data_IF_510954660342
#
_entry.id   IF_510954660342
#
_cell.length_a   1.000
_cell.length_b   1.000
_cell.length_c   1.000
_cell.angle_alpha   90.00
_cell.angle_beta   90.00
_cell.angle_gamma   90.00
#
_symmetry.space_group_name_H-M   'P 1'
#
loop_
_entity.id
_entity.type
_entity.pdbx_description
1 polymer ?
#
# COMPACT_ATOMS: atom_id res chain seq x y z
N UNK A 1 -10.63 -2.23 31.57
CA UNK A 1 -9.77 -3.05 30.82
C UNK A 1 -8.20 -2.10 30.21
N UNK A 2 -7.13 -2.81 30.25
CA UNK A 2 -5.82 -2.32 29.90
C UNK A 2 -5.82 -2.28 28.31
N UNK A 3 -5.83 -1.18 27.91
CA UNK A 3 -5.43 -0.76 26.46
C UNK A 3 -3.95 -1.70 26.14
N UNK A 4 -4.47 -2.88 25.13
CA UNK A 4 -3.18 -3.18 24.71
C UNK A 4 -2.21 -3.00 23.86
N UNK A 5 -0.94 -2.99 23.49
CA UNK A 5 -0.87 -2.74 22.09
C UNK A 5 -0.46 -3.55 21.35
N UNK A 6 -0.17 -2.93 19.68
CA UNK A 6 -0.25 -4.06 18.99
C UNK A 6 1.77 -3.92 18.13
N UNK A 7 2.15 -5.17 18.33
CA UNK A 7 3.58 -5.12 18.11
C UNK A 7 3.78 -5.83 16.75
N UNK A 8 3.76 -5.63 15.43
CA UNK A 8 3.67 -5.21 14.52
C UNK A 8 5.06 -6.19 13.49
N UNK A 9 4.68 -7.00 12.77
CA UNK A 9 6.13 -7.62 12.31
C UNK A 9 5.78 -7.58 10.52
N UNK A 10 6.36 -6.83 9.38
CA UNK A 10 6.96 -7.15 7.99
C UNK A 10 7.27 -8.34 7.68
N UNK A 11 6.28 -9.25 6.34
CA UNK A 11 7.05 -10.45 5.81
C UNK A 11 7.13 -9.98 4.95
N UNK A 12 8.03 -10.60 3.42
CA UNK A 12 7.48 -11.11 2.44
C UNK A 12 7.78 -12.06 2.31
N UNK A 13 6.06 -12.52 1.82
CA UNK A 13 5.48 -13.86 1.46
C UNK A 13 5.62 -14.05 -0.10
N UNK A 14 5.55 -15.32 -1.08
CA UNK A 14 5.38 -15.71 -1.79
C UNK A 14 3.99 -14.70 -2.55
N UNK A 15 4.37 -14.57 -3.94
CA UNK A 15 3.37 -13.44 -4.93
C UNK A 15 1.95 -14.28 -5.27
N UNK A 16 0.71 -14.01 -4.73
CA UNK A 16 -0.37 -14.19 -5.30
C UNK A 16 0.01 -14.40 -6.98
N UNK A 17 -0.79 -15.80 -7.58
CA UNK A 17 -1.16 -16.07 -8.95
C UNK A 17 -1.41 -14.01 -9.21
N UNK A 18 -1.17 -13.80 -10.68
CA UNK A 18 -1.58 -12.38 -11.27
C UNK A 18 -2.80 -12.75 -12.46
N UNK A 19 -3.74 -11.83 -11.76
CA UNK A 19 -5.21 -11.87 -12.19
C UNK A 19 -4.68 -11.66 -13.89
N UNK A 20 -5.41 -12.55 -14.71
CA UNK A 20 -6.02 -12.08 -16.17
C UNK A 20 -5.94 -10.70 -16.54
N UNK A 21 -5.76 -9.81 -17.61
CA UNK A 21 -5.69 -8.96 -18.18
C UNK A 21 -7.17 -8.48 -18.15
N UNK A 22 -7.64 -7.81 -17.53
CA UNK A 22 -9.33 -7.34 -17.95
C UNK A 22 -9.95 -7.43 -19.38
N UNK A 23 -11.17 -8.43 -19.71
CA UNK A 23 -11.77 -8.69 -20.80
C UNK A 23 -12.56 -7.08 -21.46
N UNK A 24 -13.30 -6.37 -20.27
CA UNK A 24 -14.42 -5.42 -20.68
C UNK A 24 -14.47 -4.52 -19.73
N UNK A 25 -14.86 -3.34 -19.46
CA UNK A 25 -14.77 -2.16 -18.70
C UNK A 25 -15.28 -2.66 -17.45
N UNK A 26 -16.48 -3.66 -17.34
CA UNK A 26 -17.01 -4.07 -15.96
C UNK A 26 -15.48 -4.83 -14.81
N UNK A 27 -15.10 -5.80 -15.67
CA UNK A 27 -13.78 -5.96 -15.03
C UNK A 27 -12.49 -5.62 -14.57
N UNK A 28 -12.57 -4.01 -15.55
CA UNK A 28 -11.47 -2.96 -14.81
C UNK A 28 -11.80 -2.28 -14.19
N UNK A 29 -12.93 -1.53 -13.74
CA UNK A 29 -13.76 -1.39 -12.83
C UNK A 29 -13.24 -2.27 -11.14
N UNK A 30 -13.66 -3.47 -11.43
CA UNK A 30 -13.50 -4.46 -10.21
C UNK A 30 -11.95 -4.53 -9.94
N UNK A 31 -11.07 -4.49 -10.94
CA UNK A 31 -9.18 -4.51 -10.92
C UNK A 31 -9.16 -3.56 -9.86
N UNK A 32 -9.75 -2.28 -10.16
CA UNK A 32 -9.57 -0.88 -9.92
C UNK A 32 -9.82 -0.88 -8.31
N UNK A 33 -10.98 -1.64 -7.79
CA UNK A 33 -11.64 -1.74 -6.57
C UNK A 33 -10.94 -2.57 -5.78
N UNK A 34 -10.35 -3.65 -6.10
CA UNK A 34 -9.46 -4.80 -5.69
C UNK A 34 -8.39 -4.15 -4.78
N UNK A 35 -7.62 -5.00 -4.19
CA UNK A 35 -6.97 -4.93 -3.51
C UNK A 35 -5.46 -5.36 -4.99
N UNK A 36 -4.35 -4.45 -4.65
CA UNK A 36 -3.33 -4.76 -5.52
C UNK A 36 -2.64 -5.89 -4.99
N UNK A 37 -2.17 -6.86 -5.74
CA UNK A 37 -1.84 -8.35 -5.55
C UNK A 37 -1.07 -8.56 -4.16
N UNK A 38 -1.07 -9.19 -3.47
CA UNK A 38 0.21 -9.82 -2.80
C UNK A 38 1.57 -10.06 -3.03
N UNK A 39 2.10 -9.62 -2.60
CA UNK A 39 3.59 -10.02 -2.96
C UNK A 39 3.92 -9.52 -4.14
N UNK A 40 3.13 -8.41 -4.71
CA UNK A 40 3.82 -7.62 -6.16
C UNK A 40 4.11 -6.56 -5.79
N UNK A 41 4.89 -5.47 -6.48
CA UNK A 41 4.88 -4.16 -6.09
C UNK A 41 3.41 -3.38 -6.15
N UNK A 42 3.50 -2.79 -4.88
CA UNK A 42 2.19 -2.44 -4.80
C UNK A 42 1.88 -1.94 -3.00
N UNK A 43 0.52 -1.97 -2.57
CA UNK A 43 0.62 -1.38 -1.13
C UNK A 43 0.42 -2.77 -0.19
N UNK A 44 -0.05 -4.06 -1.27
CA UNK A 44 0.56 -5.14 -0.44
C UNK A 44 1.51 -6.13 -0.73
N UNK A 45 2.60 -5.38 -1.15
CA UNK A 45 3.93 -6.13 -1.32
C UNK A 45 4.64 -6.86 -0.10
N UNK A 46 4.27 -6.13 1.20
CA UNK A 46 4.42 -7.30 2.03
C UNK A 46 3.16 -7.60 3.43
N UNK A 47 3.20 -9.08 3.58
CA UNK A 47 2.33 -9.22 4.28
C UNK A 47 2.40 -8.81 5.60
N UNK A 48 1.56 -8.23 6.50
CA UNK A 48 1.94 -7.46 8.02
C UNK A 48 1.54 -8.72 9.31
N UNK A 49 1.72 -8.82 10.14
CA UNK A 49 1.44 -10.07 11.16
C UNK A 49 1.55 -9.22 12.43
N UNK A 50 0.33 -9.12 13.06
CA UNK A 50 0.52 -8.54 14.78
C UNK A 50 0.37 -9.40 15.74
N UNK A 51 0.62 -9.10 16.87
CA UNK A 51 0.55 -9.92 17.85
C UNK A 51 0.68 -8.68 19.49
N UNK A 52 -0.08 -8.98 20.25
CA UNK A 52 -0.26 -8.12 21.54
C UNK A 52 0.97 -8.20 21.98
N UNK A 53 1.05 -9.71 22.74
CA UNK A 53 1.54 -10.07 24.06
C UNK A 53 3.11 -11.09 23.09
N UNK A 54 4.15 -10.53 22.94
CA UNK A 54 5.13 -11.27 22.13
C UNK A 54 5.95 -12.06 22.88
N UNK A 55 5.35 -12.49 24.39
CA UNK A 55 6.39 -13.75 24.93
C UNK A 55 5.45 -14.89 24.26
N UNK A 56 4.08 -14.67 23.80
CA UNK A 56 3.47 -15.71 23.19
C UNK A 56 3.65 -16.39 21.43
N UNK A 57 4.73 -17.01 21.86
CA UNK A 57 5.31 -17.20 20.52
C UNK A 57 4.46 -18.00 19.20
N UNK A 58 3.25 -18.64 19.12
CA UNK A 58 2.45 -19.02 18.47
C UNK A 58 0.78 -17.92 18.30
N UNK A 59 1.12 -16.61 18.62
CA UNK A 59 -0.37 -15.65 18.97
C UNK A 59 -0.25 -14.84 17.77
N UNK A 60 0.65 -14.88 16.60
CA UNK A 60 0.83 -14.13 15.88
C UNK A 60 -0.18 -14.09 14.78
N UNK A 61 -1.13 -12.96 14.54
CA UNK A 61 -2.23 -13.27 13.53
C UNK A 61 -1.85 -12.33 12.23
N UNK A 62 -2.47 -13.02 10.99
CA UNK A 62 -2.32 -11.90 9.94
C UNK A 62 -2.61 -11.06 9.32
N UNK A 63 -2.63 -9.87 9.17
CA UNK A 63 -3.51 -9.00 8.88
C UNK A 63 -4.01 -9.28 7.65
N UNK A 64 -5.17 -8.59 6.94
CA UNK A 64 -5.83 -8.75 6.03
C UNK A 64 -5.42 -8.01 5.21
N UNK A 65 -5.26 -8.33 3.22
CA UNK A 65 -4.67 -7.61 2.19
C UNK A 65 -5.34 -6.21 2.25
N UNK A 66 -4.90 -5.22 2.07
CA UNK A 66 -5.59 -4.12 2.03
C UNK A 66 -6.07 -3.02 0.91
N UNK A 67 -7.65 -2.42 0.41
CA UNK A 67 -8.17 -2.45 -0.03
C UNK A 67 -8.17 -0.81 -0.40
N UNK A 68 -8.12 -0.28 -1.94
CA UNK A 68 -8.16 0.79 -2.39
C UNK A 68 -9.06 1.69 -1.34
N UNK A 69 -9.93 1.15 -1.61
CA UNK A 69 -11.72 2.16 -0.57
C UNK A 69 -11.01 1.93 0.94
N UNK A 70 -10.78 0.99 1.34
CA UNK A 70 -10.44 1.13 3.01
C UNK A 70 -8.87 2.25 2.89
N UNK A 71 -7.99 2.26 2.47
CA UNK A 71 -7.00 3.64 2.14
C UNK A 71 -7.59 4.50 1.90
N UNK A 72 -8.23 5.07 1.07
CA UNK A 72 -9.44 6.11 0.94
C UNK A 72 -10.36 6.34 2.11
N UNK A 73 -10.68 6.29 2.98
CA UNK A 73 -11.79 5.86 3.18
C UNK A 73 -11.14 6.27 5.33
N UNK A 74 -10.27 5.65 5.21
CA UNK A 74 -9.03 5.60 6.92
C UNK A 74 -8.08 7.17 6.85
N UNK A 75 -8.43 8.24 5.12
CA UNK A 75 -7.48 9.42 5.55
C UNK A 75 -8.70 10.39 6.32
N UNK A 76 -9.88 10.13 6.42
CA UNK A 76 -10.83 10.99 6.95
C UNK A 76 -11.06 10.20 8.60
N UNK A 77 -10.51 9.36 8.81
CA UNK A 77 -11.01 8.15 10.31
C UNK A 77 -9.80 8.46 11.07
N UNK A 78 -10.50 8.87 12.38
CA UNK A 78 -9.01 9.66 13.81
C UNK A 78 -9.41 9.19 14.55
N UNK A 79 -9.44 7.13 15.02
CA UNK A 79 -9.64 7.04 15.88
C UNK A 79 -8.30 6.41 16.97
N UNK A 80 -8.77 5.81 18.05
CA UNK A 80 -7.50 5.41 19.50
C UNK A 80 -7.90 4.11 18.42
N UNK A 81 -6.88 3.11 19.05
CA UNK A 81 -7.06 1.41 19.08
C UNK A 81 -7.71 1.18 20.35
N UNK A 82 -8.28 0.74 19.98
CA UNK A 82 -9.25 -0.24 21.84
C UNK A 82 -8.25 -1.52 21.97
N UNK A 83 -7.25 -2.04 20.96
CA UNK A 83 -6.43 -2.96 21.50
C UNK A 83 -7.27 -4.46 21.27
N UNK A 84 -8.31 -4.18 19.91
CA UNK A 84 -9.47 -5.55 19.98
C UNK A 84 -9.51 -5.56 18.44
N UNK A 85 -9.24 -6.69 17.89
CA UNK A 85 -8.83 -6.23 16.16
C UNK A 85 -10.19 -6.87 15.43
N UNK A 86 -11.23 -7.38 16.13
CA UNK A 86 -12.31 -7.66 16.34
C UNK A 86 -13.22 -6.72 15.99
N UNK A 87 -12.88 -5.95 16.85
CA UNK A 87 -14.09 -4.58 17.05
C UNK A 87 -14.35 -3.63 15.85
N UNK A 88 -15.52 -3.57 15.20
CA UNK A 88 -16.16 -2.76 14.30
C UNK A 88 -15.95 -1.10 14.60
N UNK A 89 -15.59 -0.73 13.71
CA UNK A 89 -15.52 1.19 13.75
C UNK A 89 -16.42 1.87 13.03
N UNK A 90 -17.43 0.80 13.01
CA UNK A 90 -18.72 1.79 12.62
C UNK A 90 -19.65 1.79 13.50
N UNK A 91 -19.47 1.25 14.70
CA UNK A 91 -20.26 1.01 16.17
C UNK A 91 -21.35 2.43 16.55
N UNK A 92 -21.04 3.47 15.96
CA UNK A 92 -22.18 4.40 16.55
C UNK A 92 -21.87 5.17 16.92
N UNK A 93 -20.62 5.01 18.11
CA UNK A 93 -19.93 5.61 19.17
C UNK A 93 -19.24 6.60 18.76
N UNK A 94 -19.05 7.04 17.59
CA UNK A 94 -17.76 8.01 16.96
C UNK A 94 -18.68 9.37 16.77
N UNK A 95 -19.93 8.61 15.96
CA UNK A 95 -20.51 10.01 15.32
C UNK A 95 -20.32 10.44 13.73
N UNK A 96 -18.77 9.93 13.78
CA UNK A 96 -18.19 10.29 12.42
C UNK A 96 -19.27 9.61 11.02
N UNK A 97 -19.04 10.88 10.37
CA UNK A 97 -19.23 10.51 9.07
C UNK A 97 -18.15 11.24 7.56
N UNK A 98 -18.60 10.35 6.66
CA UNK A 98 -18.84 9.30 6.48
C UNK A 98 -18.18 8.20 7.03
N UNK A 99 -19.10 7.14 7.54
CA UNK A 99 -18.91 5.86 8.59
C UNK A 99 -17.44 5.25 8.17
N UNK A 100 -16.90 4.55 8.84
CA UNK A 100 -15.72 4.22 8.06
C UNK A 100 -16.16 2.52 9.02
N UNK A 101 -16.53 1.62 7.45
CA UNK A 101 -16.66 0.15 7.78
C UNK A 101 -16.33 -0.55 7.91
N UNK A 102 -15.37 -0.46 8.93
CA UNK A 102 -14.40 -1.44 8.73
C UNK A 102 -14.23 -2.18 10.30
N UNK A 103 -13.27 -3.49 10.27
CA UNK A 103 -12.62 -3.29 11.77
C UNK A 103 -11.54 -2.92 12.25
N UNK A 104 -11.19 -2.88 13.37
CA UNK A 104 -9.81 -2.59 13.97
C UNK A 104 -8.57 -3.16 13.40
N UNK A 105 -8.88 -4.13 12.58
CA UNK A 105 -7.76 -4.93 11.94
C UNK A 105 -7.35 -4.32 10.50
N UNK A 106 -8.47 -4.38 10.07
CA UNK A 106 -8.47 -3.26 8.78
C UNK A 106 -8.10 -1.41 9.47
N UNK A 107 -8.37 -1.40 10.02
CA UNK A 107 -8.09 -0.11 10.19
C UNK A 107 -6.53 0.12 10.29
N UNK A 108 -6.16 -1.10 11.82
CA UNK A 108 -5.02 -1.32 11.89
C UNK A 108 -3.71 -1.15 10.58
N UNK A 109 -4.14 -2.52 9.58
CA UNK A 109 -3.76 -2.48 8.55
C UNK A 109 -3.76 -1.08 7.59
N UNK A 110 -4.41 -0.59 7.20
CA UNK A 110 -4.49 0.94 6.65
C UNK A 110 -3.91 2.08 7.51
N UNK A 111 -3.42 2.39 8.24
CA UNK A 111 -2.63 3.18 9.25
C UNK A 111 -1.64 2.61 9.13
N UNK A 112 -1.41 1.20 9.16
CA UNK A 112 0.47 0.51 8.52
C UNK A 112 0.63 1.22 7.20
N UNK A 113 -0.01 1.05 6.20
CA UNK A 113 0.36 1.28 4.90
C UNK A 113 1.00 3.00 4.28
N UNK A 114 -0.21 3.64 5.10
CA UNK A 114 -0.07 5.00 5.02
C UNK A 114 1.44 5.50 5.81
N UNK A 115 1.72 4.71 7.13
CA UNK A 115 2.94 5.12 7.69
C UNK A 115 4.41 4.55 6.64
N UNK A 116 3.64 3.16 6.38
CA UNK A 116 4.78 2.64 5.27
C UNK A 116 5.28 3.82 4.02
N UNK A 117 3.91 4.19 3.48
CA UNK A 117 4.51 4.76 2.45
C UNK A 117 5.18 6.40 2.50
N UNK A 118 4.78 7.18 3.63
CA UNK A 118 4.89 8.25 4.23
C UNK A 118 6.58 8.05 4.98
N UNK A 119 6.79 7.48 5.85
CA UNK A 119 7.97 7.53 6.59
C UNK A 119 8.92 6.43 6.75
N UNK A 120 9.02 5.29 5.75
CA UNK A 120 10.08 4.69 5.44
C UNK A 120 11.18 5.22 4.30
N UNK A 121 11.83 5.68 5.10
CA UNK A 121 13.21 6.28 4.18
C UNK A 121 14.68 5.78 3.65
N UNK A 122 15.34 5.80 2.84
CA UNK A 122 16.50 5.37 2.46
C UNK A 122 17.80 6.63 2.27
N UNK A 123 19.10 6.27 2.32
CA UNK A 123 19.54 7.34 1.91
C UNK A 123 19.56 7.53 0.81
N UNK A 124 20.23 9.33 0.56
CA UNK A 124 20.56 10.12 -1.09
C UNK A 124 21.49 8.87 -1.20
N UNK A 125 21.33 8.46 -2.73
CA UNK A 125 22.29 7.59 -3.75
C UNK A 125 22.54 6.31 -3.16
N UNK A 126 21.97 6.05 -1.94
CA UNK A 126 22.13 4.32 -1.60
C UNK A 126 21.70 3.64 -3.09
N UNK A 127 20.23 3.69 -3.42
CA UNK A 127 19.52 2.89 -4.16
C UNK A 127 19.88 4.39 -5.77
N UNK A 128 20.20 2.92 -6.74
CA UNK A 128 20.10 3.65 -8.20
C UNK A 128 19.31 2.81 -9.13
N UNK A 129 18.83 3.50 -10.16
CA UNK A 129 18.25 2.83 -10.82
C UNK A 129 18.97 1.34 -11.82
N UNK A 130 18.12 0.38 -11.94
CA UNK A 130 18.60 -0.74 -12.19
C UNK A 130 18.92 -0.45 -13.89
N UNK A 131 20.24 -0.99 -14.44
CA UNK A 131 20.35 -0.54 -15.91
C UNK A 131 19.15 -1.94 -16.79
N UNK A 132 18.74 -1.18 -18.05
CA UNK A 132 17.70 -1.54 -18.51
C UNK A 132 17.89 -2.76 -19.15
N UNK A 133 18.94 -3.05 -19.48
CA UNK A 133 19.51 -4.34 -20.04
C UNK A 133 18.95 -5.35 -19.25
N UNK A 134 18.23 -6.32 -19.85
CA UNK A 134 17.63 -7.59 -18.85
C UNK A 134 18.80 -8.06 -18.01
N UNK A 135 18.78 -8.38 -17.16
CA UNK A 135 19.02 -9.23 -16.43
C UNK A 135 19.74 -8.86 -14.64
N UNK A 136 19.60 -7.42 -14.43
CA UNK A 136 20.43 -6.58 -13.22
C UNK A 136 19.46 -7.36 -12.32
N UNK A 137 18.27 -7.53 -12.01
CA UNK A 137 17.93 -7.92 -11.10
C UNK A 137 16.80 -8.99 -11.15
N UNK A 138 16.75 -9.98 -10.35
CA UNK A 138 16.06 -11.50 -10.13
C UNK A 138 15.06 -11.77 -9.42
N UNK A 139 13.80 -12.14 -9.40
CA UNK A 139 13.32 -12.86 -8.58
C UNK A 139 12.85 -12.28 -6.96
N UNK A 140 13.49 -12.15 -6.18
CA UNK A 140 13.28 -11.39 -4.83
C UNK A 140 13.73 -9.84 -5.01
N UNK A 141 14.85 -9.50 -5.49
CA UNK A 141 14.99 -7.82 -5.31
C UNK A 141 14.47 -7.73 -6.17
N UNK A 142 14.37 -7.79 -7.73
CA UNK A 142 13.26 -7.10 -8.37
C UNK A 142 12.00 -6.63 -7.65
N UNK A 143 11.24 -7.65 -6.96
CA UNK A 143 10.54 -7.74 -5.99
C UNK A 143 10.15 -6.68 -4.84
N UNK A 144 10.67 -6.58 -4.35
CA UNK A 144 11.03 -5.99 -3.24
C UNK A 144 11.72 -4.43 -3.93
N UNK A 145 12.49 -4.25 -4.30
CA UNK A 145 13.27 -3.14 -5.29
C UNK A 145 12.50 -2.34 -6.13
N UNK A 146 11.74 -3.62 -6.75
CA UNK A 146 11.03 -2.87 -8.31
C UNK A 146 12.31 -2.53 -9.28
N UNK A 147 12.64 -1.84 -10.04
CA UNK A 147 14.10 -1.61 -10.98
C UNK A 147 15.28 -0.49 -10.01
N UNK A 148 15.22 -0.76 -9.17
CA UNK A 148 15.93 -0.25 -8.52
C UNK A 148 17.49 -0.80 -7.73
N UNK A 149 18.47 -0.87 -8.02
CA UNK A 149 19.29 -1.55 -6.89
C UNK A 149 20.46 -0.99 -6.33
N UNK A 150 21.47 -1.37 -5.51
CA UNK A 150 21.83 -0.76 -4.45
C UNK A 150 23.29 -0.20 -5.23
N UNK A 151 23.53 1.10 -5.24
CA UNK A 151 24.57 2.19 -6.15
C UNK A 151 26.13 1.24 -5.73
N UNK A 152 26.88 0.68 -6.16
CA UNK A 152 27.81 0.63 -6.71
C UNK A 152 28.84 1.84 -5.86
N UNK A 153 29.85 1.44 -4.62
CA UNK A 153 30.77 3.03 -4.25
C UNK A 153 29.60 3.63 -3.44
N UNK A 154 28.33 3.41 -3.13
CA UNK A 154 28.02 3.85 -1.84
C UNK A 154 28.85 3.84 -0.67
N UNK A 155 28.92 5.23 -0.15
CA UNK A 155 29.39 5.91 0.83
C UNK A 155 28.60 6.25 2.02
N UNK A 156 28.56 5.66 3.17
CA UNK A 156 27.44 6.36 4.47
C UNK A 156 28.04 7.28 4.37
N UNK A 157 27.12 8.41 4.76
CA UNK A 157 27.38 10.01 4.62
C UNK A 157 27.90 10.28 6.39
N UNK A 158 28.52 11.21 6.98
CA UNK A 158 28.71 11.44 8.11
C UNK A 158 27.74 11.86 8.66
N UNK A 159 27.66 11.58 10.26
CA UNK A 159 26.25 11.92 11.19
C UNK A 159 26.09 13.14 11.41
N UNK A 160 26.56 14.01 11.17
CA UNK A 160 26.53 15.45 10.81
C UNK A 160 25.78 15.80 9.35
N UNK A 161 25.88 15.08 8.40
CA UNK A 161 25.31 15.32 6.82
C UNK A 161 23.82 14.23 7.48
N UNK A 162 23.64 13.27 7.93
CA UNK A 162 22.45 12.42 8.08
C UNK A 162 21.22 13.06 8.91
N UNK A 163 21.70 14.43 9.48
CA UNK A 163 20.69 15.31 10.34
C UNK A 163 19.83 16.44 9.39
N UNK A 164 20.60 16.18 8.01
CA UNK A 164 20.26 16.94 7.01
C UNK A 164 18.81 16.16 6.23
N UNK A 165 17.14 16.74 6.11
CA UNK A 165 16.21 16.25 5.33
C UNK A 165 16.88 15.57 3.67
N UNK A 166 17.56 16.49 3.34
CA UNK A 166 17.93 16.40 1.77
C UNK A 166 18.82 14.95 1.85
N UNK A 167 18.83 14.28 2.54
CA UNK A 167 19.92 12.90 2.84
C UNK A 167 19.24 11.89 2.73
N UNK A 168 17.99 12.04 3.16
CA UNK A 168 16.73 10.88 2.89
C UNK A 168 15.52 11.21 1.82
N UNK A 169 15.71 9.83 1.01
CA UNK A 169 14.52 9.68 0.00
C UNK A 169 13.64 8.94 0.54
N UNK A 170 12.69 8.27 -0.34
CA UNK A 170 11.55 7.82 0.07
C UNK A 170 11.89 6.21 -0.15
N UNK A 171 11.70 5.03 0.57
CA UNK A 171 12.22 3.94 0.20
C UNK A 171 10.95 2.90 -0.39
N UNK A 172 9.41 3.67 -0.27
CA UNK A 172 8.45 2.74 -0.55
C UNK A 172 7.58 3.35 -1.82
N UNK A 173 6.83 3.25 -2.12
CA UNK A 173 6.47 4.16 -3.09
C UNK A 173 5.41 4.63 -2.52
N UNK A 174 5.45 5.76 -3.21
CA UNK A 174 4.02 6.98 -2.55
C UNK A 174 2.67 6.17 -3.04
N UNK A 175 1.44 6.46 -1.99
CA UNK A 175 0.56 6.11 -2.14
C UNK A 175 -0.98 7.03 -2.60
N UNK A 176 -1.11 7.09 -3.75
CA UNK A 176 -1.96 7.60 -4.38
C UNK A 176 -3.25 8.12 -3.79
N UNK A 177 -3.63 9.01 -3.79
CA UNK A 177 -5.41 9.26 -3.48
C UNK A 177 -6.53 8.41 -3.89
N UNK A 178 -6.41 7.63 -4.51
CA UNK A 178 -7.08 6.00 -5.38
C UNK A 178 -6.87 4.86 -4.22
N UNK A 179 -5.75 5.47 -3.41
CA UNK A 179 -5.59 4.43 -1.98
C UNK A 179 -4.89 3.01 -2.90
N UNK A 180 -4.26 3.14 -4.46
CA UNK A 180 -3.01 2.47 -4.87
C UNK A 180 -1.58 2.99 -4.91
N UNK A 181 -0.86 2.36 -5.23
CA UNK A 181 0.47 2.85 -5.18
C UNK A 181 1.20 2.99 -7.25
N UNK A 182 0.04 2.35 -7.79
CA UNK A 182 -0.11 3.14 -9.23
C UNK A 182 -1.39 2.56 -9.78
N UNK A 183 -1.54 3.30 -10.54
CA UNK A 183 -3.31 3.57 -11.78
C UNK A 183 -3.10 2.07 -12.69
N UNK A 184 -4.36 0.73 -12.51
CA UNK A 184 -4.14 0.00 -13.35
C UNK A 184 -3.94 0.54 -14.71
N UNK A 185 -3.11 -0.45 -15.67
CA UNK A 185 -2.85 -0.58 -16.38
C UNK A 185 -3.54 -1.87 -17.35
N UNK A 186 -3.96 -1.13 -18.85
CA UNK A 186 -4.66 -2.10 -19.80
C UNK A 186 -5.92 -1.92 -19.61
N UNK A 187 -6.44 -0.95 -19.90
CA UNK A 187 -7.59 -0.53 -19.68
C UNK A 187 -7.96 -1.73 -21.53
N UNK A 188 -9.14 -2.32 -21.22
CA UNK A 188 -9.36 -2.64 -22.85
C UNK A 188 -10.16 -1.79 -23.59
N UNK A 189 -9.89 -2.06 -24.93
CA UNK A 189 -10.74 -1.40 -26.10
C UNK A 189 -12.55 -1.41 -25.55
N UNK A 190 -13.63 -0.80 -25.13
CA UNK A 190 -14.65 -0.43 -24.69
C UNK A 190 -15.53 -1.30 -25.91
N UNK A 191 -16.39 -2.30 -25.36
CA UNK A 191 -17.31 -2.89 -26.46
C UNK A 191 -18.24 -2.66 -26.71
N UNK A 192 -19.38 -2.61 -27.61
CA UNK A 192 -20.59 -2.03 -28.21
C UNK A 192 -21.40 -1.66 -26.66
N UNK A 193 -21.45 -0.62 -26.40
CA UNK A 193 -22.81 -0.56 -25.48
C UNK A 193 -21.70 -0.25 -24.29
N UNK A 194 -20.66 -0.15 -23.90
CA UNK A 194 -19.58 -0.05 -22.50
C UNK A 194 -19.07 1.71 -22.88
N UNK A 195 -19.04 2.10 -24.16
CA UNK A 195 -18.16 3.71 -24.56
C UNK A 195 -18.90 4.49 -22.83
N UNK A 196 -20.25 4.75 -22.22
CA UNK A 196 -20.14 5.68 -21.24
C UNK A 196 -19.53 4.92 -19.44
N UNK A 197 -19.10 3.71 -19.47
CA UNK A 197 -19.16 3.14 -18.41
C UNK A 197 -17.26 3.40 -18.55
N UNK A 198 -16.60 3.41 -19.87
CA UNK A 198 -15.43 3.71 -19.67
C UNK A 198 -14.94 5.27 -19.48
N UNK A 199 -15.88 6.06 -20.02
CA UNK A 199 -15.88 7.52 -20.07
C UNK A 199 -15.84 7.65 -18.48
N UNK A 200 -17.00 7.35 -17.98
CA UNK A 200 -16.83 7.15 -16.18
C UNK A 200 -16.18 6.90 -15.58
N UNK A 201 -14.95 5.51 -16.15
CA UNK A 201 -13.88 5.46 -15.36
C UNK A 201 -12.96 6.29 -15.87
N UNK A 202 -12.68 6.25 -17.21
CA UNK A 202 -11.67 7.51 -17.13
C UNK A 202 -11.90 8.91 -16.95
N UNK A 203 -13.18 9.53 -16.34
CA UNK A 203 -13.14 10.65 -15.75
C UNK A 203 -12.98 10.74 -14.14
N UNK A 204 -13.26 9.55 -13.88
CA UNK A 204 -12.48 9.51 -12.49
C UNK A 204 -11.05 8.85 -12.15
N UNK A 205 -10.70 8.37 -12.79
CA UNK A 205 -9.08 8.07 -13.03
C UNK A 205 -8.53 9.97 -13.02
N UNK A 206 -8.44 10.30 -14.47
CA UNK A 206 -8.68 11.92 -14.36
C UNK A 206 -8.44 12.91 -12.80
N UNK A 207 -9.72 12.48 -12.68
CA UNK A 207 -10.12 13.53 -11.35
C UNK A 207 -9.23 12.69 -10.14
N UNK A 208 -8.68 11.78 -10.09
CA UNK A 208 -8.03 11.13 -9.28
C UNK A 208 -6.62 11.78 -9.30
N UNK A 209 -5.37 11.29 -10.67
CA UNK A 209 -4.66 12.22 -11.15
C UNK A 209 -4.40 13.66 -10.84
N UNK A 210 -5.81 14.61 -10.93
CA UNK A 210 -5.56 15.96 -10.55
C UNK A 210 -5.51 16.27 -9.15
N UNK A 211 -5.76 15.58 -8.37
CA UNK A 211 -5.74 15.63 -7.19
C UNK A 211 -4.47 14.95 -6.38
N UNK A 212 -3.65 14.34 -6.96
CA UNK A 212 -2.14 13.72 -6.68
C UNK A 212 -1.28 14.55 -6.56
N UNK A 213 -1.39 16.26 -7.81
CA UNK A 213 -0.27 16.84 -8.21
C UNK A 213 -0.07 17.32 -6.68
N UNK A 214 1.07 17.85 -6.40
CA UNK A 214 1.70 18.96 -5.20
C UNK A 214 0.89 20.30 -5.39
#
# INVERSE_FOLDING_TARGET
SGSQDYYIAEALLPALPEEEAPKNVKEAEEIFTAPEVRGRPGANLYTYFVIQDITSANAWVELPQITPRLLEASRSCKRLFAGDLSRRMDDGASGQWPPFEASEEEYLRSVIARISAASILAIEGEWTAAPEDEESLSGLEKLIHGDVMRSEGFEIPSPQELLSKDKWVHARPYLLRSGRTQHPAGFPEPQEGEEEAMELLSNRLEQLATEDLP
#
